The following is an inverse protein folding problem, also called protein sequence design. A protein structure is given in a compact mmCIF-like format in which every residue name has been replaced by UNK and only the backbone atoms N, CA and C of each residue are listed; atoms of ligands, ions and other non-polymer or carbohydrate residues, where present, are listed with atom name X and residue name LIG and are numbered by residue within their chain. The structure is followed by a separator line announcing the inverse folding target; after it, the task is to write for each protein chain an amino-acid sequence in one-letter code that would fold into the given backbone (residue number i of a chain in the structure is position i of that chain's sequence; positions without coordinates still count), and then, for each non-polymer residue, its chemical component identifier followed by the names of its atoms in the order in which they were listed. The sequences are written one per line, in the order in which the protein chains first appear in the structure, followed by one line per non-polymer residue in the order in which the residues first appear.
data_IF_370525084343
#
_entry.id   IF_370525084343
#
_cell.length_a   1.000
_cell.length_b   1.000
_cell.length_c   1.000
_cell.angle_alpha   90.00
_cell.angle_beta   90.00
_cell.angle_gamma   90.00
#
_symmetry.space_group_name_H-M   'P 1'
#
loop_
_entity.id
_entity.type
_entity.pdbx_description
1 polymer ?
#
# COMPACT_ATOMS: atom_id res chain seq x y z
N UNK A 1 -19.39 -63.37 -47.40
CA UNK A 1 -18.22 -63.17 -47.10
C UNK A 1 -18.01 -61.66 -46.42
N UNK A 2 -19.05 -61.16 -45.46
CA UNK A 2 -19.68 -59.53 -45.33
C UNK A 2 -19.46 -59.21 -44.33
N UNK A 3 -19.96 -60.18 -43.41
CA UNK A 3 -20.13 -59.86 -41.92
C UNK A 3 -19.00 -59.23 -41.08
N UNK A 4 -17.65 -60.09 -40.96
CA UNK A 4 -16.50 -60.38 -40.49
C UNK A 4 -15.97 -58.83 -40.84
N UNK A 5 -16.21 -57.94 -41.71
CA UNK A 5 -15.44 -56.82 -42.15
C UNK A 5 -16.26 -55.60 -41.85
N UNK A 6 -17.59 -55.61 -40.99
CA UNK A 6 -18.14 -54.76 -40.28
C UNK A 6 -17.87 -54.39 -38.89
N UNK A 7 -17.30 -55.17 -37.68
CA UNK A 7 -16.65 -55.05 -37.24
C UNK A 7 -15.53 -54.62 -36.53
N UNK A 8 -14.67 -54.36 -37.45
CA UNK A 8 -13.07 -54.00 -37.19
C UNK A 8 -13.68 -52.00 -37.79
N UNK A 9 -14.93 -51.36 -38.98
CA UNK A 9 -14.88 -50.86 -39.07
C UNK A 9 -15.39 -49.69 -38.24
N UNK A 10 -16.36 -50.57 -37.39
CA UNK A 10 -17.31 -49.55 -36.35
C UNK A 10 -16.36 -49.66 -35.32
N UNK A 11 -15.54 -50.20 -35.06
CA UNK A 11 -14.38 -49.93 -33.99
C UNK A 11 -13.20 -49.04 -33.90
N UNK A 12 -13.25 -48.49 -35.11
CA UNK A 12 -12.21 -47.50 -35.90
C UNK A 12 -12.94 -46.27 -35.50
N UNK A 13 -14.15 -46.10 -35.83
CA UNK A 13 -15.42 -45.67 -35.89
C UNK A 13 -15.06 -44.85 -34.56
N UNK A 14 -15.77 -45.79 -33.64
CA UNK A 14 -15.72 -45.48 -32.04
C UNK A 14 -14.56 -44.60 -31.65
N UNK A 15 -13.35 -45.59 -32.26
CA UNK A 15 -12.33 -44.65 -31.43
C UNK A 15 -11.50 -43.42 -31.76
N UNK A 16 -12.17 -42.92 -33.30
CA UNK A 16 -11.72 -41.44 -33.52
C UNK A 16 -12.55 -40.86 -32.70
N UNK A 17 -14.17 -40.76 -31.86
CA UNK A 17 -15.02 -39.96 -31.36
C UNK A 17 -14.49 -39.39 -29.98
N UNK A 18 -13.76 -41.02 -29.42
CA UNK A 18 -13.32 -40.34 -28.05
C UNK A 18 -12.06 -39.84 -28.05
N UNK A 19 -11.36 -39.34 -29.49
CA UNK A 19 -10.08 -38.44 -29.18
C UNK A 19 -10.10 -36.79 -29.19
N UNK A 20 -11.90 -36.50 -29.45
CA UNK A 20 -11.85 -35.18 -29.31
C UNK A 20 -12.14 -34.61 -28.09
N UNK A 21 -11.24 -34.12 -27.29
CA UNK A 21 -11.14 -33.64 -26.53
C UNK A 21 -11.18 -32.05 -26.50
N UNK A 22 -12.06 -31.14 -26.10
CA UNK A 22 -11.80 -29.89 -26.45
C UNK A 22 -10.39 -29.12 -25.06
N UNK A 23 -9.83 -28.12 -25.71
CA UNK A 23 -9.05 -27.75 -25.33
C UNK A 23 -9.65 -26.45 -23.75
N UNK A 24 -8.57 -26.27 -22.88
CA UNK A 24 -9.20 -25.87 -21.81
C UNK A 24 -8.54 -24.57 -22.03
N UNK A 25 -9.85 -23.49 -21.83
CA UNK A 25 -9.51 -22.20 -21.58
C UNK A 25 -8.76 -21.43 -20.76
N UNK A 26 -7.67 -20.59 -20.97
CA UNK A 26 -7.43 -19.63 -20.22
C UNK A 26 -8.51 -19.26 -19.16
N UNK A 27 -8.23 -19.09 -17.87
CA UNK A 27 -9.01 -18.00 -17.00
C UNK A 27 -7.80 -16.94 -16.39
N UNK A 28 -9.35 -16.31 -17.06
CA UNK A 28 -8.87 -14.26 -17.01
C UNK A 28 -8.55 -14.37 -14.75
N UNK A 29 -7.82 -14.15 -14.46
CA UNK A 29 -7.40 -13.65 -12.76
C UNK A 29 -6.90 -12.19 -12.64
N UNK A 30 -8.36 -11.39 -11.91
CA UNK A 30 -7.93 -9.62 -12.13
C UNK A 30 -6.85 -9.60 -10.46
N UNK A 31 -5.66 -9.70 -10.80
CA UNK A 31 -4.96 -8.81 -9.39
C UNK A 31 -5.07 -7.23 -9.56
N UNK A 32 -5.70 -6.90 -8.06
CA UNK A 32 -5.72 -5.53 -7.67
C UNK A 32 -4.72 -5.22 -7.24
N UNK A 33 -3.65 -4.63 -7.90
CA UNK A 33 -2.70 -3.93 -6.99
C UNK A 33 -2.61 -2.52 -6.59
N UNK A 34 -3.20 -1.82 -5.24
CA UNK A 34 -3.07 -0.68 -4.93
C UNK A 34 -1.85 0.04 -4.43
N UNK A 35 -1.24 1.10 -5.12
CA UNK A 35 -0.30 1.72 -4.73
C UNK A 35 -0.48 2.88 -4.16
N UNK A 36 -0.67 3.34 -2.88
CA UNK A 36 -0.99 4.47 -2.03
C UNK A 36 0.66 5.75 -2.18
N UNK A 37 0.69 6.95 -2.87
CA UNK A 37 1.50 7.83 -2.60
C UNK A 37 1.11 8.89 -1.55
N UNK A 38 2.39 8.71 -0.39
CA UNK A 38 1.70 9.70 0.53
C UNK A 38 2.88 10.46 0.69
N UNK A 39 2.30 12.30 0.19
CA UNK A 39 3.06 13.09 0.31
C UNK A 39 3.13 13.98 1.34
N UNK A 40 4.48 14.05 2.08
CA UNK A 40 4.49 14.52 3.38
C UNK A 40 5.04 16.36 3.00
N UNK A 41 4.38 17.21 3.08
CA UNK A 41 5.00 18.68 3.20
C UNK A 41 5.01 19.46 4.71
N UNK A 42 6.21 19.92 4.57
CA UNK A 42 6.94 20.64 5.94
C UNK A 42 6.25 21.81 5.64
N UNK A 43 5.83 22.87 6.73
CA UNK A 43 5.38 24.34 6.46
C UNK A 43 6.20 25.08 7.37
N UNK A 44 6.50 26.37 7.39
CA UNK A 44 7.05 27.04 8.35
C UNK A 44 5.69 28.19 8.79
N UNK A 45 5.39 28.05 10.27
CA UNK A 45 4.31 29.01 10.63
C UNK A 45 4.92 30.30 11.88
N UNK A 46 4.79 31.27 11.45
CA UNK A 46 4.72 32.45 12.51
C UNK A 46 3.65 32.32 13.41
N UNK A 47 4.37 32.36 14.76
CA UNK A 47 3.70 32.48 15.85
C UNK A 47 3.50 34.53 16.18
N UNK A 48 2.24 34.97 16.11
CA UNK A 48 2.56 36.62 16.42
C UNK A 48 2.04 36.32 18.05
N UNK A 49 2.42 36.75 19.09
CA UNK A 49 2.76 37.02 20.44
C UNK A 49 2.00 38.40 20.66
N UNK A 50 0.99 38.17 20.83
CA UNK A 50 0.14 39.58 21.54
C UNK A 50 0.84 40.55 22.55
N UNK A 51 0.78 41.54 22.49
CA UNK A 51 1.28 42.66 23.27
C UNK A 51 0.55 42.62 24.27
N UNK A 52 1.59 42.98 25.59
CA UNK A 52 1.24 42.30 26.87
C UNK A 52 1.80 43.62 27.50
N UNK A 53 1.26 44.11 28.86
CA UNK A 53 1.70 45.13 29.79
C UNK A 53 1.07 44.96 30.95
N UNK A 54 2.15 45.19 32.45
CA UNK A 54 1.93 45.27 33.75
C UNK A 54 2.31 46.76 34.11
N UNK A 55 1.50 47.23 35.04
CA UNK A 55 1.40 48.47 35.56
C UNK A 55 2.02 48.58 37.00
N UNK A 56 2.15 49.41 37.20
CA UNK A 56 2.57 49.83 38.75
C UNK A 56 2.84 51.42 39.44
N UNK A 57 1.54 51.70 40.34
CA UNK A 57 1.77 52.84 40.86
C UNK A 57 1.66 53.29 42.19
N UNK A 58 2.63 54.03 42.24
CA UNK A 58 2.80 54.59 43.95
C UNK A 58 2.95 55.80 44.47
N UNK A 59 2.74 56.09 45.61
CA UNK A 59 3.25 57.33 45.80
C UNK A 59 4.87 57.61 46.31
N UNK A 60 5.46 58.70 46.04
CA UNK A 60 6.92 58.44 46.27
C UNK A 60 6.82 59.81 47.65
N UNK A 61 7.70 59.76 48.74
CA UNK A 61 7.51 60.58 49.51
C UNK A 61 9.52 61.05 49.65
N UNK A 62 9.68 62.10 50.16
CA UNK A 62 11.04 62.97 50.57
C UNK A 62 10.56 62.93 51.93
N UNK A 63 11.76 62.21 53.10
CA UNK A 63 11.96 62.43 54.22
C UNK A 63 13.61 62.61 54.42
N UNK A 64 14.11 63.80 54.68
CA UNK A 64 15.44 64.16 55.17
C UNK A 64 16.75 63.81 53.75
N UNK A 65 16.12 64.42 52.69
CA UNK A 65 16.71 64.43 51.40
C UNK A 65 16.96 62.69 51.06
N UNK A 66 16.18 61.70 51.34
CA UNK A 66 16.12 60.57 50.82
C UNK A 66 14.62 60.14 50.48
N UNK A 67 14.53 59.65 49.58
CA UNK A 67 13.61 59.25 48.73
C UNK A 67 12.89 58.10 49.70
N UNK A 68 11.54 57.78 49.62
CA UNK A 68 10.83 56.52 50.46
C UNK A 68 9.12 56.33 49.34
N UNK A 69 9.19 54.84 49.70
CA UNK A 69 7.50 54.70 48.71
C UNK A 69 6.55 55.08 50.27
N UNK A 70 5.67 55.81 50.10
CA UNK A 70 5.29 55.99 51.00
C UNK A 70 3.48 54.80 50.66
N UNK A 71 3.39 54.69 49.84
CA UNK A 71 2.02 53.82 49.86
C UNK A 71 1.98 53.13 48.46
N UNK A 72 1.59 52.11 47.77
CA UNK A 72 1.30 51.94 46.62
C UNK A 72 -0.26 51.58 46.07
N UNK A 73 -0.52 52.37 45.37
CA UNK A 73 -1.58 52.69 44.92
C UNK A 73 -2.41 51.52 44.11
N UNK A 74 -1.40 51.12 42.62
CA UNK A 74 -1.97 49.91 42.24
C UNK A 74 -0.63 48.93 41.74
N UNK A 75 -0.41 48.06 41.40
CA UNK A 75 0.37 47.07 41.37
C UNK A 75 -0.37 45.54 40.49
N UNK A 76 -0.75 46.03 38.98
CA UNK A 76 -1.56 45.11 38.23
C UNK A 76 -0.66 44.03 37.68
N UNK A 77 -0.64 42.89 37.08
CA UNK A 77 0.33 41.91 36.29
C UNK A 77 -0.74 41.93 35.09
N UNK A 78 0.17 41.88 34.19
CA UNK A 78 -0.35 42.00 32.43
C UNK A 78 -1.23 40.34 32.44
N UNK A 79 -1.71 39.82 31.10
CA UNK A 79 -1.60 38.40 30.97
C UNK A 79 -0.73 37.40 31.25
N UNK A 80 0.27 38.09 30.91
CA UNK A 80 1.43 36.93 30.80
C UNK A 80 3.03 37.74 31.60
N UNK A 81 2.61 39.28 31.79
CA UNK A 81 3.78 39.51 32.87
C UNK A 81 3.33 39.34 34.26
N UNK A 82 4.15 39.05 35.05
CA UNK A 82 4.17 39.81 36.06
C UNK A 82 4.22 40.76 36.68
N UNK A 83 3.56 41.12 37.91
CA UNK A 83 3.14 42.74 38.84
C UNK A 83 5.20 42.79 39.10
N UNK A 84 5.20 44.01 38.66
CA UNK A 84 6.73 44.87 38.46
C UNK A 84 7.20 44.78 40.06
N UNK A 85 8.48 44.27 39.96
CA UNK A 85 8.90 44.32 41.41
C UNK A 85 10.09 45.51 41.76
N UNK A 86 9.72 46.18 42.46
CA UNK A 86 10.60 47.64 42.58
C UNK A 86 10.64 47.59 44.00
N UNK A 87 11.87 48.48 43.60
CA UNK A 87 13.31 48.25 44.67
C UNK A 87 13.70 50.15 44.68
N UNK A 88 13.74 50.24 46.19
CA UNK A 88 14.00 52.04 45.78
C UNK A 88 15.62 51.87 46.92
N UNK A 89 16.70 52.01 46.45
CA UNK A 89 17.88 52.37 47.12
C UNK A 89 18.88 53.11 46.20
N UNK A 90 19.08 53.81 47.81
CA UNK A 90 20.04 55.06 47.65
C UNK A 90 19.86 56.12 46.82
N UNK A 91 18.01 56.79 46.77
CA UNK A 91 17.59 57.43 45.60
C UNK A 91 17.11 56.90 44.80
N UNK A 92 17.44 55.66 44.01
CA UNK A 92 17.07 55.12 42.92
C UNK A 92 16.24 53.85 42.73
N UNK A 93 15.46 54.45 41.92
CA UNK A 93 13.73 53.47 41.69
C UNK A 93 14.89 52.46 40.58
N UNK A 94 14.91 51.18 41.00
CA UNK A 94 14.73 50.40 40.16
C UNK A 94 13.10 49.38 39.70
N UNK A 95 12.85 49.25 38.53
CA UNK A 95 11.42 48.21 38.46
C UNK A 95 12.11 47.29 37.48
N UNK A 96 11.75 46.26 37.77
CA UNK A 96 12.36 44.99 36.87
C UNK A 96 10.77 44.07 36.96
N UNK A 97 10.64 43.95 35.04
CA UNK A 97 9.39 43.32 35.04
C UNK A 97 10.05 41.75 34.01
N UNK A 98 9.44 40.82 34.48
CA UNK A 98 10.08 39.70 34.46
C UNK A 98 8.85 38.49 33.88
N UNK A 99 9.02 38.14 32.70
CA UNK A 99 8.58 37.06 31.93
C UNK A 99 8.79 35.89 32.22
N UNK A 100 8.02 34.65 32.22
CA UNK A 100 8.91 33.75 32.22
C UNK A 100 9.16 32.91 30.67
N UNK A 101 10.39 32.31 30.71
CA UNK A 101 10.65 31.97 29.17
C UNK A 101 9.25 30.95 28.36
N UNK A 102 9.16 31.67 27.24
CA UNK A 102 8.05 31.01 26.35
C UNK A 102 8.78 30.37 25.16
N UNK A 103 8.90 28.76 25.67
CA UNK A 103 9.07 28.24 24.53
C UNK A 103 8.22 27.88 23.24
N UNK A 104 8.34 28.12 21.95
CA UNK A 104 7.67 27.94 21.41
C UNK A 104 8.62 27.45 20.34
N UNK A 105 8.52 26.24 19.91
CA UNK A 105 9.04 25.49 19.08
C UNK A 105 7.69 25.11 18.08
N UNK A 106 7.40 24.72 17.29
CA UNK A 106 6.30 23.95 16.29
C UNK A 106 6.96 24.24 14.54
N UNK A 107 6.56 23.01 14.54
CA UNK A 107 6.78 22.38 13.52
C UNK A 107 5.69 21.63 12.66
N UNK A 108 4.92 21.80 12.35
CA UNK A 108 3.51 20.78 11.80
C UNK A 108 4.02 20.30 10.28
N UNK A 109 3.93 18.91 10.46
CA UNK A 109 3.44 18.18 9.12
C UNK A 109 2.19 17.90 8.94
N UNK A 110 1.80 18.72 7.33
CA UNK A 110 0.91 17.81 6.52
C UNK A 110 1.13 17.09 6.18
N UNK A 111 -0.03 15.64 6.07
CA UNK A 111 0.00 14.62 5.61
C UNK A 111 -1.12 14.91 4.18
N UNK A 112 -1.07 14.73 2.85
CA UNK A 112 -1.78 15.09 2.03
C UNK A 112 -1.54 13.50 1.00
N UNK A 113 -2.79 12.95 0.72
CA UNK A 113 -2.93 11.60 0.54
C UNK A 113 -2.96 11.68 -1.16
N UNK A 114 -1.99 11.46 -1.89
CA UNK A 114 -2.48 11.55 -3.51
C UNK A 114 -3.25 10.68 -3.85
N UNK A 115 -3.54 10.49 -5.10
CA UNK A 115 -4.67 9.44 -5.60
C UNK A 115 -4.30 7.98 -5.78
N UNK A 116 -5.02 7.28 -5.02
CA UNK A 116 -5.05 5.64 -5.41
C UNK A 116 -5.78 5.37 -6.96
N UNK A 117 -3.88 5.34 -7.35
CA UNK A 117 -3.84 4.96 -8.78
C UNK A 117 -4.62 3.35 -8.68
N UNK A 118 -5.48 3.29 -8.70
CA UNK A 118 -6.00 1.45 -9.31
C UNK A 118 -5.97 1.56 -10.80
N UNK A 119 -4.11 0.56 -11.32
CA UNK A 119 -4.44 0.44 -12.74
C UNK A 119 -4.47 -1.28 -12.20
N UNK A 120 -5.95 -1.96 -12.63
CA UNK A 120 -6.13 -3.09 -12.94
C UNK A 120 -5.40 -3.62 -13.94
N UNK A 121 -4.37 -4.41 -13.49
CA UNK A 121 -3.19 -5.05 -14.82
C UNK A 121 -4.14 -6.44 -14.84
N UNK A 122 -4.99 -6.57 -16.11
CA UNK A 122 -5.72 -8.12 -16.59
C UNK A 122 -4.57 -8.89 -16.98
N UNK A 123 -3.41 -9.92 -16.10
CA UNK A 123 -2.57 -10.83 -16.26
C UNK A 123 -3.31 -12.44 -16.86
N UNK A 124 -3.29 -12.35 -18.11
CA UNK A 124 -3.77 -13.74 -18.05
C UNK A 124 -3.01 -14.54 -17.21
N UNK A 125 -3.57 -15.25 -16.85
CA UNK A 125 -1.71 -16.38 -15.82
C UNK A 125 -2.72 -17.78 -16.64
N UNK A 126 -2.34 -18.56 -17.36
CA UNK A 126 -2.16 -19.90 -18.08
C UNK A 126 -1.97 -20.27 -16.29
N UNK A 127 -3.15 -20.47 -15.86
CA UNK A 127 -3.02 -21.73 -14.43
C UNK A 127 -2.80 -23.36 -14.93
N UNK A 128 -2.59 -23.57 -16.24
CA UNK A 128 -3.41 -25.04 -16.78
C UNK A 128 -2.20 -25.55 -17.40
N UNK A 129 -0.77 -25.66 -17.23
CA UNK A 129 0.35 -26.27 -17.53
C UNK A 129 -0.09 -28.05 -17.33
N UNK A 130 1.03 -28.13 -19.25
CA UNK A 130 0.66 -29.87 -18.47
C UNK A 130 2.12 -30.08 -17.61
N UNK A 131 1.67 -31.19 -16.57
CA UNK A 131 2.24 -31.59 -15.41
C UNK A 131 3.91 -32.37 -16.47
N UNK A 132 4.73 -32.66 -15.74
CA UNK A 132 5.40 -33.50 -16.58
C UNK A 132 4.81 -34.55 -16.65
N UNK A 133 4.47 -35.13 -15.98
CA UNK A 133 3.67 -36.86 -16.14
C UNK A 133 2.68 -36.62 -16.86
N UNK A 134 1.99 -35.99 -17.21
CA UNK A 134 1.02 -35.86 -18.34
C UNK A 134 1.53 -35.65 -19.56
N UNK A 135 2.52 -35.05 -19.74
CA UNK A 135 3.23 -35.51 -21.58
C UNK A 135 3.76 -36.49 -21.28
N UNK A 136 4.56 -36.73 -20.26
CA UNK A 136 4.85 -38.45 -20.37
C UNK A 136 3.75 -39.53 -20.76
N UNK A 137 2.56 -39.02 -20.22
CA UNK A 137 1.59 -40.09 -20.75
C UNK A 137 0.57 -40.21 -22.12
N UNK A 138 1.13 -38.87 -22.61
CA UNK A 138 0.32 -38.41 -23.79
C UNK A 138 1.36 -39.09 -24.65
N UNK A 139 2.63 -39.06 -24.49
CA UNK A 139 3.47 -39.59 -25.36
C UNK A 139 3.92 -41.18 -25.34
N UNK A 140 3.63 -41.55 -24.42
CA UNK A 140 3.33 -43.21 -24.06
C UNK A 140 1.85 -43.65 -24.95
N UNK A 141 1.09 -42.75 -24.67
CA UNK A 141 -0.17 -43.20 -25.39
C UNK A 141 -0.35 -42.72 -26.94
N UNK A 142 0.91 -42.14 -27.38
CA UNK A 142 1.19 -42.00 -28.95
C UNK A 142 1.54 -43.25 -29.25
N UNK A 143 2.63 -43.41 -28.83
CA UNK A 143 3.21 -44.92 -29.10
C UNK A 143 2.74 -46.13 -28.58
N UNK A 144 2.10 -46.04 -28.10
CA UNK A 144 0.45 -47.76 -28.05
C UNK A 144 -0.45 -47.22 -29.46
N UNK A 145 -0.72 -46.25 -29.72
CA UNK A 145 -1.76 -45.92 -30.87
C UNK A 145 -0.71 -46.12 -32.27
N UNK A 146 0.24 -45.90 -32.57
CA UNK A 146 0.91 -46.08 -33.77
C UNK A 146 1.30 -47.80 -33.93
N UNK A 147 1.65 -48.26 -32.71
CA UNK A 147 1.75 -49.64 -32.30
C UNK A 147 0.50 -50.12 -32.65
N UNK A 148 -0.85 -49.76 -31.96
CA UNK A 148 -2.03 -50.70 -32.60
C UNK A 148 -2.40 -50.43 -34.04
N UNK A 149 -2.43 -49.63 -34.69
CA UNK A 149 -2.11 -48.97 -36.30
C UNK A 149 -1.67 -50.21 -36.97
N UNK A 150 -0.48 -50.17 -36.29
CA UNK A 150 0.82 -51.24 -37.26
C UNK A 150 0.41 -52.48 -36.86
N UNK A 151 -0.35 -53.00 -35.67
CA UNK A 151 -0.83 -54.64 -35.78
C UNK A 151 -2.36 -54.65 -36.70
N UNK A 152 -2.81 -53.98 -37.02
CA UNK A 152 -4.30 -53.42 -37.47
C UNK A 152 -4.11 -53.78 -39.25
N UNK A 153 -2.46 -53.13 -39.33
CA UNK A 153 -2.40 -53.20 -40.62
C UNK A 153 -1.91 -54.37 -41.21
N UNK A 154 -1.11 -54.93 -40.22
CA UNK A 154 -0.66 -56.19 -40.56
C UNK A 154 -1.38 -57.25 -40.54
N UNK A 155 -2.59 -57.11 -39.81
CA UNK A 155 -3.52 -57.84 -39.44
C UNK A 155 -4.57 -58.20 -40.82
N UNK A 156 -4.58 -56.66 -41.07
CA UNK A 156 -5.85 -56.67 -42.72
C UNK A 156 -4.83 -56.97 -43.81
N UNK A 157 -3.61 -56.86 -43.95
CA UNK A 157 -2.48 -57.29 -44.92
C UNK A 157 -2.70 -58.73 -45.13
N UNK A 158 -2.34 -59.35 -43.88
CA UNK A 158 -2.20 -60.85 -43.97
C UNK A 158 -4.02 -61.35 -44.34
N UNK A 159 -4.92 -60.80 -44.16
CA UNK A 159 -6.28 -61.49 -44.60
C UNK A 159 -6.52 -60.93 -45.77
N UNK A 160 -6.21 -60.18 -46.39
CA UNK A 160 -5.78 -59.82 -47.59
C UNK A 160 -5.10 -60.63 -48.85
N UNK A 161 -3.96 -60.79 -48.03
CA UNK A 161 -3.18 -61.75 -48.60
C UNK A 161 -3.42 -63.13 -48.13
N UNK A 162 -3.92 -64.01 -48.49
CA UNK A 162 -3.77 -65.74 -47.83
C UNK A 162 -2.95 -65.96 -48.74
N UNK A 163 -1.67 -66.40 -48.50
CA UNK A 163 -0.84 -67.41 -49.08
C UNK A 163 -1.66 -68.38 -49.77
N UNK A 164 -1.37 -68.14 -51.58
CA UNK A 164 -1.70 -70.11 -51.72
C UNK A 164 -0.47 -70.64 -51.81
N UNK A 165 -1.08 -71.51 -50.48
CA UNK A 165 0.41 -72.69 -50.86
C UNK A 165 -0.83 -73.60 -49.85
#
# INVERSE_FOLDING_TARGET
MTKQLKYPVISLFILLIVISCRSPKPVQNENKIQTITITETLHDTVFKIAKDSSSYNALLDCINGKVVLKNVIQAEPGRTLKSPKVRLDNNTLQVDCNLKEQELYAHWKSKQVKDVLEKNITITKFVNHLTFWQKVQIWLGRLLLILLLFLIGRFLYKTYKPLWF
#
